data_IF_769007641065
#
_entry.id   IF_769007641065
#
_cell.length_a   1.000
_cell.length_b   1.000
_cell.length_c   1.000
_cell.angle_alpha   90.00
_cell.angle_beta   90.00
_cell.angle_gamma   90.00
#
_symmetry.space_group_name_H-M   'P 1'
#
loop_
_entity.id
_entity.type
_entity.pdbx_description
1 polymer ?
#
# COMPACT_ATOMS: atom_id res chain seq x y z
N UNK A 1 -21.50 -4.54 6.41
CA UNK A 1 -21.09 -4.60 4.45
C UNK A 1 -19.68 -5.20 4.47
N UNK A 2 -20.10 -6.09 3.57
CA UNK A 2 -18.77 -6.52 2.80
C UNK A 2 -18.85 -6.51 1.27
N UNK A 3 -17.50 -6.82 0.58
CA UNK A 3 -17.66 -6.90 -0.69
C UNK A 3 -17.12 -8.62 -0.68
N UNK A 4 -17.41 -8.86 -1.65
CA UNK A 4 -17.12 -10.53 -2.38
C UNK A 4 -16.94 -10.49 -4.10
N UNK A 5 -15.77 -10.85 -4.22
CA UNK A 5 -15.46 -10.74 -5.61
C UNK A 5 -15.88 -12.92 -6.32
N UNK A 6 -16.74 -12.70 -7.31
CA UNK A 6 -16.75 -14.38 -7.45
C UNK A 6 -16.57 -14.82 -8.69
N UNK A 7 -16.32 -15.62 -9.20
CA UNK A 7 -16.33 -15.89 -11.02
C UNK A 7 -17.28 -17.45 -11.01
N UNK A 8 -18.07 -17.19 -11.87
CA UNK A 8 -19.33 -18.41 -12.22
C UNK A 8 -19.65 -18.69 -10.59
N UNK A 9 -19.64 -17.51 -9.70
CA UNK A 9 -20.88 -17.79 -8.46
C UNK A 9 -19.60 -18.79 -7.49
N UNK A 10 -18.49 -19.38 -7.67
CA UNK A 10 -17.29 -19.52 -6.96
C UNK A 10 -16.53 -18.43 -6.42
N UNK A 11 -16.12 -18.26 -5.14
CA UNK A 11 -15.57 -17.27 -4.42
C UNK A 11 -13.78 -17.40 -4.50
N UNK A 12 -13.56 -16.24 -4.93
CA UNK A 12 -12.50 -16.41 -5.45
C UNK A 12 -11.54 -15.79 -4.04
N UNK A 13 -10.19 -17.10 -3.65
CA UNK A 13 -9.59 -16.62 -2.32
C UNK A 13 -9.45 -15.40 -2.28
N UNK A 14 -9.16 -14.85 -0.74
CA UNK A 14 -8.37 -13.32 -0.93
C UNK A 14 -8.95 -12.36 -0.94
N UNK A 15 -9.76 -12.44 -2.36
CA UNK A 15 -10.94 -11.51 -3.31
C UNK A 15 -12.07 -10.78 -2.32
N UNK A 16 -12.05 -10.46 -1.04
CA UNK A 16 -13.15 -10.20 0.03
C UNK A 16 -12.63 -8.78 0.36
N UNK A 17 -13.83 -7.34 0.66
CA UNK A 17 -13.56 -6.36 1.21
C UNK A 17 -14.46 -6.11 2.34
N UNK A 18 -14.00 -6.79 3.52
CA UNK A 18 -14.45 -6.87 5.21
C UNK A 18 -14.48 -5.47 5.53
N UNK A 19 -15.80 -5.20 6.17
CA UNK A 19 -15.52 -4.29 7.27
C UNK A 19 -15.48 -2.95 6.80
N UNK A 20 -17.08 -2.71 6.28
CA UNK A 20 -17.37 -1.07 6.68
C UNK A 20 -17.98 -0.68 7.80
N UNK A 21 -17.63 -0.37 8.70
CA UNK A 21 -18.17 -0.37 10.42
C UNK A 21 -18.92 0.98 10.00
N UNK A 22 -19.83 0.67 10.07
CA UNK A 22 -21.35 1.70 10.60
C UNK A 22 -22.01 1.55 10.96
N UNK A 23 -22.14 2.07 12.78
CA UNK A 23 -23.34 1.71 13.48
C UNK A 23 -24.21 2.82 14.02
N UNK A 24 -24.20 4.01 12.96
CA UNK A 24 -25.23 5.23 12.79
C UNK A 24 -25.14 5.47 14.10
N UNK A 25 -24.11 5.63 15.37
CA UNK A 25 -24.42 6.19 16.78
C UNK A 25 -22.92 6.81 16.66
N UNK A 26 -22.37 7.96 17.15
CA UNK A 26 -21.25 8.76 17.52
C UNK A 26 -20.71 8.82 16.73
N UNK A 27 -21.15 9.56 15.45
CA UNK A 27 -20.86 10.01 14.05
C UNK A 27 -20.24 8.88 13.04
N UNK A 28 -20.33 7.48 13.85
CA UNK A 28 -19.61 6.10 12.55
C UNK A 28 -20.80 6.33 11.94
N UNK A 29 -20.89 6.77 10.65
CA UNK A 29 -22.21 6.56 9.68
C UNK A 29 -21.56 6.75 8.37
N UNK A 30 -20.25 6.16 8.02
CA UNK A 30 -20.08 6.21 7.22
C UNK A 30 -18.81 4.97 6.85
N UNK A 31 -18.22 4.59 5.70
CA UNK A 31 -17.36 3.60 5.80
C UNK A 31 -16.96 3.81 3.79
N UNK A 32 -16.25 2.83 3.82
CA UNK A 32 -15.37 2.42 2.63
C UNK A 32 -14.96 0.67 2.39
N UNK A 33 -15.24 0.20 2.15
CA UNK A 33 -15.00 -1.21 1.57
C UNK A 33 -13.87 -1.25 0.36
N UNK A 34 -13.03 -1.85 0.26
CA UNK A 34 -12.26 -1.73 -1.16
C UNK A 34 -11.50 -3.64 -1.45
N UNK A 35 -11.50 -3.63 -2.02
CA UNK A 35 -10.24 -5.09 -2.70
C UNK A 35 -9.29 -4.87 -3.79
N UNK A 36 -8.23 -4.74 -3.62
CA UNK A 36 -7.24 -4.70 -4.80
C UNK A 36 -6.60 -6.01 -4.95
N UNK A 37 -6.29 -7.00 -5.84
CA UNK A 37 -5.74 -8.05 -6.11
C UNK A 37 -5.23 -8.70 -7.43
N UNK A 38 -4.94 -9.90 -7.48
CA UNK A 38 -4.89 -10.10 -8.53
C UNK A 38 -5.81 -11.88 -8.68
N UNK A 39 -6.60 -11.67 -9.66
CA UNK A 39 -7.68 -12.93 -9.93
C UNK A 39 -6.84 -13.38 -11.42
N UNK A 40 -7.22 -14.56 -11.00
CA UNK A 40 -7.22 -15.93 -12.37
C UNK A 40 -8.79 -16.22 -12.79
N UNK A 41 -8.69 -15.90 -14.20
CA UNK A 41 -9.72 -15.86 -14.55
C UNK A 41 -9.39 -16.67 -16.13
N UNK A 42 -10.75 -17.83 -16.14
CA UNK A 42 -10.66 -18.41 -17.71
C UNK A 42 -11.70 -17.42 -18.63
N UNK A 43 -11.51 -17.61 -19.84
CA UNK A 43 -12.14 -16.92 -21.17
C UNK A 43 -13.47 -17.53 -21.11
N UNK A 44 -14.78 -16.86 -20.86
CA UNK A 44 -15.96 -17.21 -20.27
C UNK A 44 -16.90 -16.71 -19.25
N UNK A 45 -15.69 -16.98 -18.04
CA UNK A 45 -16.28 -16.87 -16.53
C UNK A 45 -16.73 -15.45 -16.57
N UNK A 46 -17.77 -14.96 -15.64
CA UNK A 46 -18.54 -13.93 -15.53
C UNK A 46 -17.77 -13.69 -13.77
N UNK A 47 -17.32 -12.58 -13.88
CA UNK A 47 -17.10 -11.77 -12.81
C UNK A 47 -17.86 -10.91 -12.39
N UNK A 48 -18.02 -11.56 -10.87
CA UNK A 48 -19.66 -10.73 -10.06
C UNK A 48 -19.01 -9.96 -8.72
N UNK A 49 -19.38 -8.98 -8.42
CA UNK A 49 -18.87 -8.09 -7.10
C UNK A 49 -19.94 -7.90 -6.37
N UNK A 50 -20.49 -8.89 -5.52
CA UNK A 50 -21.41 -8.80 -4.13
C UNK A 50 -20.92 -7.74 -3.11
N UNK A 51 -22.17 -6.89 -2.68
CA UNK A 51 -22.14 -6.11 -1.71
C UNK A 51 -22.89 -7.04 -0.19
N UNK A 52 -22.29 -7.27 0.73
CA UNK A 52 -23.22 -8.65 1.43
C UNK A 52 -23.27 -7.40 3.01
N UNK A 53 -24.75 -8.04 3.54
CA UNK A 53 -24.70 -7.53 5.04
C UNK A 53 -24.05 -8.92 5.84
N UNK A 54 -23.05 -8.34 6.74
CA UNK A 54 -22.01 -9.32 7.57
C UNK A 54 -22.40 -9.38 8.78
N UNK A 55 -23.24 -8.27 9.29
CA UNK A 55 -23.56 -7.41 11.03
C UNK A 55 -25.18 -7.45 11.01
N UNK A 56 -25.17 -6.99 11.56
CA UNK A 56 -27.16 -6.47 11.72
C UNK A 56 -27.43 -6.26 10.82
N UNK A 57 -28.89 -6.19 10.51
CA UNK A 57 -29.58 -5.39 9.50
C UNK A 57 -29.58 -4.16 9.78
N UNK A 58 -29.66 -3.61 8.44
CA UNK A 58 -30.11 -2.05 8.39
C UNK A 58 -29.93 -1.58 6.79
N UNK A 59 -29.92 -0.91 6.65
CA UNK A 59 -30.12 -0.40 4.89
C UNK A 59 -28.48 0.84 4.86
N UNK A 60 -27.65 0.68 3.95
CA UNK A 60 -26.70 1.32 3.95
C UNK A 60 -26.58 1.66 2.07
N UNK A 61 -26.37 2.96 2.04
CA UNK A 61 -26.58 3.50 0.44
C UNK A 61 -25.38 3.80 0.16
N UNK A 62 -24.98 3.73 -1.08
CA UNK A 62 -24.19 4.70 -1.64
C UNK A 62 -24.47 6.12 -1.83
N UNK A 63 -24.42 7.42 -1.14
CA UNK A 63 -24.56 8.56 -1.46
C UNK A 63 -24.85 9.18 -2.68
N UNK A 64 -25.95 10.04 -2.51
CA UNK A 64 -26.01 10.87 -4.05
C UNK A 64 -24.55 11.32 -5.15
N UNK A 65 -25.08 11.41 -5.69
CA UNK A 65 -23.66 11.56 -6.84
C UNK A 65 -21.83 10.87 -6.32
N UNK A 66 -22.05 9.59 -5.37
CA UNK A 66 -20.78 8.84 -5.30
C UNK A 66 -21.33 7.69 -6.79
N UNK A 67 -20.13 6.97 -6.48
CA UNK A 67 -20.40 5.68 -7.55
C UNK A 67 -19.04 4.69 -7.19
N UNK A 68 -19.75 3.20 -6.87
CA UNK A 68 -18.76 2.77 -6.83
C UNK A 68 -17.78 2.38 -7.98
N UNK A 69 -16.28 2.17 -7.81
CA UNK A 69 -15.78 2.44 -8.74
C UNK A 69 -14.99 0.49 -9.04
N UNK A 70 -15.17 0.18 -10.07
CA UNK A 70 -14.42 -0.97 -10.43
C UNK A 70 -13.24 -0.69 -11.65
N UNK A 71 -12.22 -1.16 -11.16
CA UNK A 71 -10.92 -0.91 -12.40
C UNK A 71 -10.53 -2.50 -12.30
N UNK A 72 -10.65 -2.63 -14.07
CA UNK A 72 -10.09 -4.36 -14.66
C UNK A 72 -8.61 -4.39 -15.24
N UNK A 73 -7.69 -4.69 -15.16
CA UNK A 73 -6.47 -4.60 -16.11
C UNK A 73 -6.39 -6.14 -16.35
N UNK A 74 -6.70 -6.50 -17.98
CA UNK A 74 -5.44 -7.94 -18.08
C UNK A 74 -4.07 -7.88 -17.62
N UNK A 75 -3.51 -8.90 -16.89
CA UNK A 75 -1.97 -8.95 -16.84
C UNK A 75 -1.72 -10.20 -17.65
N UNK A 76 0.00 -9.47 -17.84
CA UNK A 76 0.43 -11.08 -18.77
C UNK A 76 0.87 -11.67 -17.74
N UNK A 77 1.63 -12.71 -18.02
CA UNK A 77 2.28 -13.71 -17.12
C UNK A 77 3.39 -12.91 -17.16
N UNK A 78 4.33 -12.39 -17.74
CA UNK A 78 5.83 -11.81 -17.58
C UNK A 78 5.56 -10.47 -17.25
N UNK A 79 6.11 -10.72 -16.01
CA UNK A 79 6.63 -9.24 -14.88
C UNK A 79 5.41 -9.83 -13.70
N UNK A 80 4.70 -10.46 -13.32
CA UNK A 80 3.87 -10.93 -12.45
C UNK A 80 4.30 -12.06 -11.32
N UNK A 81 4.30 -11.48 -10.00
CA UNK A 81 4.10 -12.20 -8.58
C UNK A 81 3.00 -12.33 -8.17
N UNK A 82 2.27 -13.16 -7.72
CA UNK A 82 1.55 -13.18 -6.90
C UNK A 82 1.72 -14.66 -6.25
N UNK A 83 1.30 -14.38 -5.01
CA UNK A 83 1.34 -15.40 -4.09
C UNK A 83 0.49 -15.23 -3.30
N UNK A 84 0.20 -16.27 -2.01
CA UNK A 84 -0.92 -16.60 -1.59
C UNK A 84 -0.41 -16.67 0.51
N UNK A 85 -1.16 -16.67 1.42
CA UNK A 85 -0.17 -16.63 2.80
C UNK A 85 -2.08 -17.24 3.63
N UNK A 86 -1.70 -17.92 5.01
CA UNK A 86 -2.80 -18.03 5.59
C UNK A 86 -2.12 -17.34 6.98
N UNK A 87 -0.79 -17.02 7.37
CA UNK A 87 -0.45 -16.83 8.65
C UNK A 87 0.97 -16.22 8.08
N UNK A 88 1.60 -16.30 9.56
CA UNK A 88 3.02 -16.17 9.29
C UNK A 88 3.92 -16.91 9.73
N UNK A 89 5.74 -15.98 9.41
CA UNK A 89 6.52 -17.17 10.01
C UNK A 89 6.79 -17.56 11.07
N UNK A 90 6.06 -17.22 11.95
CA UNK A 90 5.89 -17.33 13.59
C UNK A 90 4.58 -17.85 14.09
N UNK A 91 3.69 -18.30 12.74
CA UNK A 91 2.43 -19.04 13.61
C UNK A 91 1.42 -18.65 12.80
N UNK A 92 -0.07 -18.88 13.44
CA UNK A 92 -1.21 -18.35 12.47
C UNK A 92 -1.52 -16.95 13.35
N UNK A 93 -0.88 -16.08 13.82
CA UNK A 93 -1.67 -15.32 14.42
C UNK A 93 -0.92 -13.83 13.58
N UNK A 94 -1.90 -13.22 13.19
CA UNK A 94 -2.21 -12.10 12.14
C UNK A 94 -1.79 -10.64 12.84
N UNK A 95 -1.96 -10.99 13.88
CA UNK A 95 -1.84 -9.67 15.17
C UNK A 95 -0.75 -9.86 16.74
N UNK A 96 0.49 -10.42 15.84
CA UNK A 96 1.26 -10.69 16.70
C UNK A 96 1.74 -9.35 17.48
N UNK A 97 2.54 -9.47 18.78
CA UNK A 97 2.70 -8.73 19.91
C UNK A 97 4.39 -8.53 19.08
N UNK A 98 5.01 -9.41 18.19
CA UNK A 98 6.59 -8.81 17.64
C UNK A 98 6.08 -8.77 16.34
N UNK A 99 6.48 -8.02 15.32
CA UNK A 99 6.73 -7.97 13.79
C UNK A 99 6.45 -9.44 13.67
N UNK A 100 6.26 -9.85 12.74
CA UNK A 100 6.48 -10.80 11.79
C UNK A 100 6.00 -10.97 10.34
N UNK A 101 6.97 -11.79 9.47
CA UNK A 101 6.60 -11.68 7.84
C UNK A 101 5.35 -12.65 7.87
N UNK A 102 4.69 -12.55 6.60
CA UNK A 102 3.77 -13.46 6.08
C UNK A 102 4.48 -14.77 5.53
N UNK A 103 3.95 -15.82 6.02
CA UNK A 103 4.36 -17.37 5.70
C UNK A 103 3.92 -17.75 4.16
N UNK A 104 4.21 -16.91 3.14
CA UNK A 104 3.55 -17.12 1.95
C UNK A 104 4.30 -18.60 1.16
N UNK A 105 3.29 -19.09 0.31
CA UNK A 105 3.24 -20.56 -0.09
C UNK A 105 4.68 -21.13 -0.45
N UNK A 106 5.21 -19.84 -1.52
CA UNK A 106 6.32 -20.24 -2.18
C UNK A 106 6.32 -21.17 -3.32
N UNK A 107 7.26 -21.49 -4.31
CA UNK A 107 6.73 -21.66 -6.07
C UNK A 107 6.14 -23.40 -5.92
N UNK A 108 6.57 -23.90 -4.55
CA UNK A 108 5.93 -25.37 -5.03
C UNK A 108 4.51 -25.75 -4.56
N UNK A 109 3.50 -25.00 -4.35
CA UNK A 109 2.10 -25.63 -4.28
C UNK A 109 1.31 -24.80 -4.05
N UNK A 110 1.70 -23.25 -5.03
CA UNK A 110 0.81 -22.38 -5.54
C UNK A 110 -0.32 -22.49 -7.11
N UNK A 111 -1.02 -21.97 -7.02
CA UNK A 111 -1.94 -21.97 -8.49
C UNK A 111 -1.79 -20.17 -9.00
N UNK A 112 -0.86 -19.71 -8.04
CA UNK A 112 -0.53 -17.90 -8.69
C UNK A 112 0.68 -18.09 -9.42
N UNK A 113 0.95 -16.76 -10.18
CA UNK A 113 1.94 -16.70 -10.98
C UNK A 113 2.92 -16.10 -10.17
N UNK A 114 4.04 -17.25 -10.82
CA UNK A 114 5.49 -16.41 -10.69
C UNK A 114 6.03 -16.44 -11.88
N UNK A 115 6.71 -14.99 -12.15
CA UNK A 115 7.37 -14.90 -13.25
C UNK A 115 9.29 -15.06 -12.87
N UNK A 116 9.50 -16.38 -13.14
CA UNK A 116 11.09 -16.58 -12.45
C UNK A 116 12.15 -15.66 -12.37
N UNK A 117 11.98 -15.08 -13.67
CA UNK A 117 12.82 -14.42 -14.32
C UNK A 117 12.81 -13.06 -14.14
N UNK A 118 12.04 -12.68 -13.11
CA UNK A 118 11.65 -11.22 -12.63
C UNK A 118 11.50 -11.01 -10.90
N UNK A 119 11.17 -12.46 -10.39
CA UNK A 119 10.97 -12.51 -9.16
C UNK A 119 11.84 -14.05 -8.42
N UNK A 120 12.00 -14.18 -7.38
CA UNK A 120 12.75 -15.61 -6.61
C UNK A 120 11.73 -15.47 -4.96
N UNK A 121 11.04 -16.90 -4.73
CA UNK A 121 10.79 -16.61 -3.47
C UNK A 121 10.85 -18.16 -3.09
N UNK A 122 12.39 -19.23 -2.88
CA UNK A 122 12.77 -20.63 -3.08
C UNK A 122 13.30 -20.52 -1.78
N UNK A 123 13.13 -21.98 -0.89
CA UNK A 123 13.11 -22.56 0.25
C UNK A 123 12.93 -21.86 1.13
N UNK A 124 14.11 -22.02 2.93
CA UNK A 124 13.50 -21.65 3.88
C UNK A 124 13.31 -20.11 4.04
N UNK A 125 12.93 -19.24 3.03
CA UNK A 125 12.72 -17.74 3.22
C UNK A 125 11.42 -17.41 2.35
N UNK A 126 10.62 -17.98 2.55
CA UNK A 126 9.51 -17.97 1.19
C UNK A 126 8.61 -16.52 1.50
N UNK A 127 8.90 -15.61 2.95
CA UNK A 127 8.27 -14.73 3.10
C UNK A 127 9.13 -13.31 2.16
N UNK A 128 10.63 -14.02 1.76
CA UNK A 128 11.01 -12.65 1.44
C UNK A 128 10.91 -12.94 -0.76
N UNK A 129 10.45 -11.97 -1.26
CA UNK A 129 10.44 -11.58 -2.30
C UNK A 129 11.62 -11.13 -3.49
N UNK A 130 12.23 -12.06 -4.16
CA UNK A 130 13.30 -11.51 -4.18
C UNK A 130 13.42 -10.76 -5.46
N UNK A 131 13.71 -9.54 -5.79
CA UNK A 131 13.48 -8.80 -7.57
C UNK A 131 15.15 -9.16 -8.24
N UNK A 132 14.46 -9.88 -9.11
CA UNK A 132 15.79 -10.25 -10.07
C UNK A 132 15.86 -9.33 -11.31
N UNK A 133 14.74 -7.98 -11.46
CA UNK A 133 15.35 -7.73 -12.75
C UNK A 133 15.04 -5.84 -12.28
N UNK A 134 16.02 -4.66 -12.26
CA UNK A 134 15.97 -3.51 -11.41
C UNK A 134 14.49 -3.08 -12.55
N UNK A 135 14.02 -2.07 -11.04
CA UNK A 135 12.44 -1.69 -11.79
C UNK A 135 11.57 -1.07 -11.01
N UNK A 136 10.33 -0.44 -11.31
CA UNK A 136 9.20 -0.08 -10.35
C UNK A 136 8.19 -1.27 -10.54
N UNK A 137 7.78 -1.58 -9.74
CA UNK A 137 6.79 -2.73 -8.81
C UNK A 137 5.53 -2.10 -8.10
N UNK A 138 4.30 -2.34 -9.19
CA UNK A 138 3.04 -1.89 -8.54
C UNK A 138 2.93 -3.35 -7.76
N UNK A 139 3.29 -3.00 -6.35
CA UNK A 139 2.63 -4.04 -4.97
C UNK A 139 0.54 -4.05 -5.18
N UNK A 140 0.04 -4.89 -4.69
CA UNK A 140 -1.27 -4.72 -4.15
C UNK A 140 -0.82 -6.18 -3.20
N UNK A 141 -2.02 -5.79 -1.96
CA UNK A 141 -1.96 -6.69 -0.75
C UNK A 141 -3.68 -6.75 -0.60
N UNK A 142 -3.70 -8.09 -0.51
CA UNK A 142 -5.55 -7.93 0.15
C UNK A 142 -5.46 -8.99 1.49
N UNK A 143 -6.04 -9.26 2.24
CA UNK A 143 -6.24 -10.32 3.52
C UNK A 143 -7.81 -9.58 4.38
N UNK A 144 -8.56 -10.77 4.36
CA UNK A 144 -9.63 -10.96 5.55
C UNK A 144 -8.73 -11.07 6.98
N UNK A 145 -9.27 -10.46 8.25
CA UNK A 145 -8.65 -10.66 9.22
C UNK A 145 -9.80 -10.78 10.02
N UNK A 146 -9.84 -11.70 10.99
CA UNK A 146 -10.90 -12.57 11.83
C UNK A 146 -10.62 -12.88 13.35
N UNK A 147 -11.01 -12.27 13.95
CA UNK A 147 -11.18 -12.73 15.49
C UNK A 147 -10.37 -12.08 16.27
N UNK A 148 -9.81 -12.51 17.13
CA UNK A 148 -9.02 -11.37 17.93
C UNK A 148 -9.65 -11.00 19.11
N UNK A 149 -9.31 -10.19 20.14
CA UNK A 149 -9.50 -9.76 21.44
C UNK A 149 -10.59 -8.42 20.91
N UNK A 150 -11.52 -7.78 21.83
CA UNK A 150 -11.92 -6.57 21.34
C UNK A 150 -11.02 -5.28 21.38
N UNK A 151 -11.54 -4.82 20.00
CA UNK A 151 -10.06 -3.77 19.57
C UNK A 151 -8.77 -4.26 19.06
N UNK A 152 -8.71 -5.29 18.89
CA UNK A 152 -7.62 -5.77 17.69
C UNK A 152 -7.79 -5.28 16.38
N UNK A 153 -6.27 -5.06 16.38
CA UNK A 153 -5.88 -4.16 15.14
C UNK A 153 -4.47 -4.53 14.17
N UNK A 154 -4.57 -5.76 13.73
CA UNK A 154 -3.48 -5.95 12.57
C UNK A 154 -2.93 -4.74 12.38
N UNK A 155 -1.32 -4.21 12.01
CA UNK A 155 -1.34 -3.46 11.07
C UNK A 155 -0.22 -4.40 10.18
N UNK A 156 -0.07 -4.05 8.66
CA UNK A 156 0.68 -4.49 7.99
C UNK A 156 1.18 -3.48 7.51
N UNK A 157 2.73 -3.89 7.32
CA UNK A 157 3.55 -2.84 6.52
C UNK A 157 4.59 -3.88 5.12
N UNK A 158 5.28 -2.86 4.62
CA UNK A 158 5.69 -3.36 3.64
C UNK A 158 7.03 -2.89 3.55
N UNK A 159 8.39 -3.87 3.88
CA UNK A 159 9.68 -3.89 3.74
C UNK A 159 10.45 -3.77 2.30
N UNK A 160 11.31 -2.38 2.18
CA UNK A 160 12.57 -3.46 1.40
C UNK A 160 14.01 -3.57 1.84
N UNK A 161 14.31 -4.38 1.63
CA UNK A 161 15.90 -4.74 2.38
C UNK A 161 15.65 -4.60 3.87
N UNK A 162 14.27 -5.17 4.62
CA UNK A 162 13.99 -4.75 5.88
C UNK A 162 13.68 -3.74 6.73
N UNK A 163 13.62 -2.52 5.52
CA UNK A 163 13.29 -1.21 5.95
C UNK A 163 12.01 -0.76 5.37
N UNK A 164 11.54 -0.35 6.37
CA UNK A 164 9.32 -0.05 6.27
C UNK A 164 9.66 1.18 5.07
N UNK A 165 8.72 0.58 4.04
CA UNK A 165 8.42 1.48 3.15
C UNK A 165 7.99 2.79 3.50
N UNK A 166 7.88 3.88 3.46
CA UNK A 166 7.13 5.16 3.87
C UNK A 166 5.54 5.17 3.42
N UNK A 167 4.83 5.35 4.41
CA UNK A 167 3.36 5.52 3.67
C UNK A 167 2.62 4.03 3.40
N UNK A 168 3.53 3.33 2.68
CA UNK A 168 3.46 1.71 2.77
C UNK A 168 2.73 0.73 3.91
N UNK A 169 1.64 1.27 4.68
CA UNK A 169 1.06 0.45 5.42
C UNK A 169 -0.56 0.31 5.71
N UNK A 170 -1.13 -0.56 6.19
CA UNK A 170 -3.03 -0.68 6.46
C UNK A 170 -2.73 -0.82 7.80
N UNK A 171 -3.48 0.28 8.37
CA UNK A 171 -3.75 0.09 9.54
C UNK A 171 -5.33 1.37 10.40
N UNK A 172 -6.14 0.20 10.01
CA UNK A 172 -7.69 0.62 10.78
C UNK A 172 -8.36 -0.79 10.63
N UNK A 173 -7.96 -1.44 11.24
CA UNK A 173 -8.76 -3.28 10.93
C UNK A 173 -9.43 -3.37 12.33
N UNK A 174 -9.44 -2.42 12.74
CA UNK A 174 -10.41 -2.42 14.31
C UNK A 174 -11.37 -3.02 14.82
N UNK A 175 -10.94 -4.33 14.94
CA UNK A 175 -11.67 -5.40 15.19
C UNK A 175 -12.30 -5.82 16.30
N UNK A 176 -14.06 -5.12 16.78
CA UNK A 176 -14.68 -4.73 17.76
C UNK A 176 -14.53 -5.79 18.57
N UNK A 177 -15.05 -7.13 17.76
CA UNK A 177 -15.27 -8.28 18.58
C UNK A 177 -16.59 -8.15 19.29
N UNK A 178 -17.28 -7.79 18.90
CA UNK A 178 -18.71 -7.23 19.39
C UNK A 178 -20.26 -7.25 18.55
N UNK A 179 -21.25 -8.01 18.82
CA UNK A 179 -22.46 -7.67 17.72
C UNK A 179 -21.85 -8.41 16.40
N UNK A 180 -21.07 -9.39 16.20
CA UNK A 180 -20.52 -9.85 14.84
C UNK A 180 -19.94 -8.79 13.87
N UNK A 181 -19.14 -8.08 15.04
CA UNK A 181 -18.21 -7.05 14.28
C UNK A 181 -17.03 -7.95 14.77
N UNK A 182 -16.59 -9.09 13.91
CA UNK A 182 -15.25 -10.07 14.32
C UNK A 182 -14.84 -10.18 12.68
N UNK A 183 -14.57 -9.33 11.63
CA UNK A 183 -14.07 -9.44 10.51
C UNK A 183 -13.80 -7.73 10.20
N UNK A 184 -12.64 -7.84 9.45
CA UNK A 184 -12.16 -6.74 8.93
C UNK A 184 -11.09 -7.01 7.36
N UNK A 185 -10.81 -5.85 6.62
CA UNK A 185 -10.07 -6.19 5.36
C UNK A 185 -8.93 -5.10 5.48
N UNK A 186 -7.70 -5.98 5.20
CA UNK A 186 -6.70 -4.78 5.03
C UNK A 186 -6.26 -4.96 3.56
N UNK A 187 -5.93 -3.85 2.64
CA UNK A 187 -5.84 -3.69 1.30
C UNK A 187 -4.81 -2.62 1.18
N UNK A 188 -3.70 -3.08 0.33
CA UNK A 188 -2.59 -1.86 -0.22
C UNK A 188 -2.28 -1.88 -1.72
N UNK A 189 -2.34 -0.78 -2.35
CA UNK A 189 -1.94 -0.77 -3.27
C UNK A 189 -0.89 0.29 -3.47
N UNK A 190 0.35 0.05 -4.03
CA UNK A 190 1.48 0.82 -3.56
C UNK A 190 2.82 1.03 -4.93
N UNK A 191 3.21 1.82 -5.29
CA UNK A 191 4.12 2.01 -6.36
C UNK A 191 5.80 1.68 -5.52
N UNK A 192 6.39 0.89 -5.20
CA UNK A 192 7.57 0.43 -5.00
C UNK A 192 8.58 1.01 -6.20
N UNK A 193 9.21 2.04 -6.51
CA UNK A 193 9.90 2.64 -7.18
C UNK A 193 11.35 2.32 -6.93
N UNK A 194 12.15 2.14 -8.10
CA UNK A 194 13.26 1.77 -8.59
C UNK A 194 14.45 0.99 -7.28
N UNK A 195 13.30 -0.09 -7.84
CA UNK A 195 14.09 -1.46 -6.62
C UNK A 195 14.86 -2.27 -7.65
N UNK A 196 16.05 -2.80 -7.07
CA UNK A 196 17.39 -2.44 -7.62
C UNK A 196 17.36 -4.13 -7.96
N UNK A 197 18.01 -5.55 -8.48
CA UNK A 197 18.36 -6.36 -8.54
C UNK A 197 18.83 -6.82 -7.36
N UNK A 198 18.21 -8.00 -6.36
CA UNK A 198 18.61 -8.31 -5.57
C UNK A 198 17.74 -7.44 -3.85
N UNK A 199 17.25 -6.67 -4.48
CA UNK A 199 16.30 -6.28 -3.33
C UNK A 199 15.24 -7.31 -2.49
N UNK A 200 15.58 -7.09 -1.76
CA UNK A 200 14.09 -7.90 -0.46
C UNK A 200 12.76 -7.16 -0.84
N UNK A 201 11.83 -7.13 -1.05
CA UNK A 201 10.36 -7.60 -0.62
C UNK A 201 9.92 -8.14 0.74
N UNK A 202 9.63 -7.48 1.76
CA UNK A 202 8.71 -8.48 2.58
C UNK A 202 7.57 -7.78 3.24
N UNK A 203 6.64 -8.63 3.70
CA UNK A 203 5.25 -8.13 3.87
C UNK A 203 5.00 -8.94 5.57
N UNK A 204 4.80 -7.69 6.13
CA UNK A 204 4.77 -8.21 7.64
C UNK A 204 3.57 -7.71 8.56
N UNK A 205 3.13 -8.21 9.33
CA UNK A 205 2.21 -7.82 10.15
C UNK A 205 2.95 -8.12 11.90
N UNK A 206 1.95 -6.80 12.75
CA UNK A 206 2.16 -6.53 14.20
C UNK A 206 0.68 -6.14 14.74
N UNK A 207 0.50 -6.11 15.45
CA UNK A 207 -0.63 -5.73 16.46
C UNK A 207 -0.70 -3.59 16.56
N UNK A 208 -0.77 -3.24 16.35
CA UNK A 208 -1.32 -1.62 16.34
C UNK A 208 -1.89 -1.28 17.59
N UNK A 209 -3.28 -2.16 17.72
CA UNK A 209 -4.28 -2.25 18.87
C UNK A 209 -3.72 -3.19 20.54
N UNK A 210 -5.13 -3.74 20.28
CA UNK A 210 -4.85 -4.64 21.44
C UNK A 210 -4.53 -5.92 20.79
N UNK A 211 -4.22 -6.56 21.53
CA UNK A 211 -3.40 -8.07 20.87
C UNK A 211 -4.88 -9.24 21.28
N UNK A 212 -4.65 -10.34 20.90
CA UNK A 212 -5.74 -11.60 20.94
C UNK A 212 -5.13 -12.33 19.40
N UNK A 213 -5.75 -13.51 19.00
CA UNK A 213 -5.45 -14.03 17.98
C UNK A 213 -6.51 -13.24 16.66
N UNK A 214 -6.12 -12.93 15.65
CA UNK A 214 -6.37 -13.04 14.46
C UNK A 214 -5.86 -13.70 13.44
N UNK A 215 -6.99 -14.39 12.70
CA UNK A 215 -6.35 -15.17 11.27
C UNK A 215 -6.85 -14.87 10.37
N UNK A 216 -6.78 -15.70 9.05
CA UNK A 216 -7.24 -15.45 8.11
C UNK A 216 -7.77 -16.74 7.17
N UNK A 217 -8.89 -17.30 7.42
CA UNK A 217 -9.15 -18.50 7.24
C UNK A 217 -9.71 -18.45 5.90
N UNK A 218 -9.52 -17.88 5.13
CA UNK A 218 -9.75 -17.95 3.29
C UNK A 218 -8.63 -17.46 2.58
N UNK A 219 -7.66 -16.77 3.65
CA UNK A 219 -6.34 -16.67 3.27
C UNK A 219 -6.24 -15.26 2.25
N UNK A 220 -5.28 -14.71 2.37
CA UNK A 220 -4.66 -13.30 1.74
C UNK A 220 -3.45 -13.56 0.62
N UNK A 221 -3.55 -12.41 0.09
CA UNK A 221 -3.04 -12.57 -1.69
C UNK A 221 -1.63 -11.13 -0.94
N UNK A 222 -0.75 -11.35 -1.63
CA UNK A 222 0.23 -10.12 -2.10
C UNK A 222 0.74 -10.31 -3.67
N UNK A 223 0.85 -9.45 -4.46
CA UNK A 223 1.16 -9.31 -5.88
C UNK A 223 2.03 -8.43 -6.07
N UNK A 224 2.59 -8.45 -6.49
CA UNK A 224 3.76 -7.54 -7.05
C UNK A 224 3.81 -7.39 -9.11
N UNK A 225 3.44 -6.32 -9.61
CA UNK A 225 3.76 -6.29 -10.99
C UNK A 225 4.56 -5.34 -11.40
N UNK A 226 5.57 -6.07 -12.30
CA UNK A 226 7.07 -4.96 -12.81
C UNK A 226 6.17 -4.51 -13.46
N UNK A 227 6.44 -2.96 -13.34
CA UNK A 227 6.16 -1.86 -13.84
C UNK A 227 7.34 -1.17 -14.76
N UNK A 228 7.69 -1.17 -15.79
CA UNK A 228 8.47 -0.46 -16.77
C UNK A 228 8.53 1.05 -16.15
N UNK A 229 9.77 1.30 -15.32
CA UNK A 229 10.32 2.55 -14.94
C UNK A 229 9.48 3.36 -15.63
N UNK A 230 8.67 4.75 -14.96
CA UNK A 230 7.36 5.36 -15.66
C UNK A 230 8.07 6.59 -16.05
N UNK A 231 8.74 6.29 -17.66
CA UNK A 231 9.45 7.33 -18.03
C UNK A 231 8.76 7.92 -18.75
N UNK A 232 8.31 9.43 -18.47
CA UNK A 232 7.33 10.14 -19.42
C UNK A 232 7.55 10.12 -20.61
N UNK A 233 6.96 9.49 -21.87
CA UNK A 233 6.47 9.53 -23.05
C UNK A 233 7.55 10.57 -23.89
N UNK A 234 8.09 10.17 -24.88
CA UNK A 234 9.20 11.31 -25.98
C UNK A 234 7.57 12.71 -25.92
N UNK A 235 8.33 13.61 -25.74
CA UNK A 235 7.29 15.00 -25.59
C UNK A 235 5.95 15.11 -24.59
N UNK A 236 6.24 14.12 -23.82
CA UNK A 236 5.01 14.39 -22.56
C UNK A 236 5.55 15.98 -21.64
N UNK A 237 4.26 16.10 -21.64
CA UNK A 237 4.66 17.84 -20.95
C UNK A 237 3.62 17.74 -19.35
N UNK A 238 3.78 16.38 -18.67
CA UNK A 238 3.55 16.18 -17.40
C UNK A 238 4.90 17.30 -16.83
N UNK A 239 4.61 18.00 -15.34
CA UNK A 239 5.53 19.07 -14.42
C UNK A 239 6.26 17.84 -13.95
N UNK A 240 7.29 18.16 -12.86
CA UNK A 240 7.82 17.44 -12.04
C UNK A 240 7.28 17.09 -10.94
N UNK A 241 7.05 15.71 -9.97
CA UNK A 241 6.48 14.91 -9.02
C UNK A 241 7.22 14.97 -7.75
N UNK A 242 6.58 15.89 -6.75
CA UNK A 242 7.11 15.57 -5.68
C UNK A 242 7.07 13.99 -5.16
N UNK A 243 8.27 13.67 -4.85
CA UNK A 243 8.68 11.69 -4.49
C UNK A 243 8.64 11.87 -3.31
N UNK A 244 9.00 12.65 -2.61
CA UNK A 244 8.51 12.24 -0.86
C UNK A 244 9.30 13.94 0.16
N UNK A 245 8.74 13.76 1.10
CA UNK A 245 9.32 15.01 1.98
C UNK A 245 9.44 14.12 3.34
N UNK A 246 10.48 14.90 4.03
CA UNK A 246 10.71 14.50 5.30
C UNK A 246 11.60 15.67 6.45
N UNK A 247 11.06 15.25 7.58
CA UNK A 247 12.01 17.05 8.27
C UNK A 247 11.91 16.24 9.93
N UNK A 248 13.03 16.78 10.33
CA UNK A 248 13.23 16.72 11.85
C UNK A 248 13.84 18.19 12.63
N UNK A 249 14.44 18.07 13.62
CA UNK A 249 15.15 19.15 14.54
C UNK A 249 16.14 19.90 13.74
N UNK A 250 17.06 18.94 12.37
CA UNK A 250 17.83 19.67 11.81
C UNK A 250 17.34 20.15 10.97
N UNK A 251 16.24 20.46 10.31
CA UNK A 251 15.55 20.65 9.01
C UNK A 251 14.63 19.97 8.77
N UNK A 252 14.27 20.15 7.31
CA UNK A 252 13.45 19.31 5.92
C UNK A 252 14.15 18.62 4.68
N UNK A 253 13.74 17.97 4.52
CA UNK A 253 14.42 17.05 3.01
C UNK A 253 12.65 17.26 1.99
N UNK A 254 12.96 17.52 0.92
CA UNK A 254 12.27 17.10 -0.06
C UNK A 254 12.79 16.90 -1.19
N UNK A 255 11.95 15.71 -2.14
CA UNK A 255 12.70 15.04 -3.39
C UNK A 255 11.23 15.43 -4.26
N UNK A 256 12.41 16.09 -5.45
CA UNK A 256 11.38 16.49 -6.52
C UNK A 256 12.03 15.66 -7.49
N UNK A 257 11.44 14.76 -8.57
CA UNK A 257 11.72 14.04 -9.30
C UNK A 257 11.37 14.74 -11.07
N UNK A 258 12.06 14.92 -11.96
CA UNK A 258 11.44 15.57 -12.88
C UNK A 258 11.29 14.24 -13.95
N UNK A 259 9.86 14.71 -14.54
CA UNK A 259 9.01 14.33 -15.29
C UNK A 259 9.47 14.27 -16.97
N UNK A 260 7.98 14.53 -17.18
CA UNK A 260 7.94 15.30 -19.13
C UNK A 260 8.31 16.70 -19.10
N UNK A 261 8.07 17.73 -17.81
CA UNK A 261 8.66 18.60 -18.31
C UNK A 261 9.95 18.48 -16.85
N UNK A 262 10.94 19.27 -16.56
CA UNK A 262 11.93 19.32 -15.67
C UNK A 262 11.82 20.45 -14.66
N UNK A 263 12.35 20.39 -13.31
CA UNK A 263 12.22 21.18 -12.63
C UNK A 263 13.65 22.20 -12.72
N UNK A 264 13.26 23.44 -12.79
CA UNK A 264 13.65 24.75 -13.08
C UNK A 264 13.89 25.19 -11.79
N UNK A 265 15.28 24.80 -11.66
CA UNK A 265 15.86 25.06 -10.36
C UNK A 265 15.98 26.93 -10.24
N UNK A 266 16.59 27.39 -11.19
CA UNK A 266 16.55 29.07 -11.22
C UNK A 266 15.15 29.69 -10.57
N UNK A 267 14.50 29.21 -10.67
CA UNK A 267 12.48 29.77 -10.10
C UNK A 267 12.65 29.24 -8.76
N UNK A 268 13.55 28.59 -8.28
CA UNK A 268 12.94 27.99 -6.69
C UNK A 268 12.87 28.91 -5.64
N UNK A 269 12.01 29.20 -5.20
CA UNK A 269 12.00 29.78 -4.10
C UNK A 269 11.31 28.95 -2.60
N UNK A 270 12.27 29.02 -1.26
CA UNK A 270 11.23 28.40 -0.02
C UNK A 270 11.07 29.66 1.12
N UNK A 271 9.99 29.65 1.63
CA UNK A 271 9.81 30.08 2.87
C UNK A 271 9.61 29.60 3.91
N UNK A 272 10.36 29.95 4.89
CA UNK A 272 9.67 29.44 6.17
C UNK A 272 8.96 30.38 6.88
N UNK A 273 7.57 29.89 7.57
CA UNK A 273 6.51 30.51 8.16
C UNK A 273 6.21 32.23 7.37
N UNK A 274 6.36 32.18 6.31
CA UNK A 274 6.03 33.23 5.32
C UNK A 274 7.50 33.88 4.94
N UNK A 275 8.92 33.61 5.74
CA UNK A 275 9.54 34.44 5.20
C UNK A 275 10.74 33.80 4.53
N UNK A 276 11.11 34.28 3.44
CA UNK A 276 12.39 33.51 2.07
C UNK A 276 13.08 33.09 3.36
N UNK A 277 13.68 32.15 3.11
CA UNK A 277 14.92 30.85 3.30
C UNK A 277 15.54 30.25 1.94
N UNK A 278 16.99 30.26 2.15
CA UNK A 278 17.65 29.93 1.49
C UNK A 278 17.42 28.44 1.50
N UNK A 279 17.53 27.76 0.60
CA UNK A 279 17.79 26.02 0.69
C UNK A 279 19.03 25.64 -0.21
N UNK A 280 19.36 24.26 0.26
CA UNK A 280 20.42 23.61 -1.04
C UNK A 280 19.70 22.89 -1.59
N UNK A 281 20.22 22.69 -3.21
CA UNK A 281 19.31 21.40 -4.40
C UNK A 281 20.62 21.10 -4.68
N UNK A 282 20.19 19.60 -4.22
CA UNK A 282 21.76 18.78 -4.87
C UNK A 282 20.61 17.92 -5.97
N UNK A 283 21.04 17.83 -7.10
CA UNK A 283 20.35 17.27 -8.51
C UNK A 283 21.12 15.88 -8.99
N UNK A 284 20.86 14.88 -9.22
CA UNK A 284 21.41 14.00 -9.43
C UNK A 284 20.25 13.00 -10.74
N UNK A 285 20.64 12.54 -11.98
CA UNK A 285 19.92 11.83 -12.55
C UNK A 285 18.36 12.08 -12.57
N UNK A 286 17.58 13.53 -12.76
CA UNK A 286 16.61 14.28 -12.63
C UNK A 286 15.88 13.76 -11.51
N UNK A 287 16.75 13.78 -10.21
CA UNK A 287 16.13 13.80 -9.09
C UNK A 287 16.79 14.76 -7.83
N UNK A 288 15.74 15.95 -7.48
CA UNK A 288 16.66 16.84 -6.93
C UNK A 288 16.17 16.91 -4.86
N UNK A 289 16.94 17.22 -4.93
CA UNK A 289 17.02 16.99 -3.44
C UNK A 289 17.14 18.09 -2.84
N UNK A 290 15.89 18.79 -2.10
CA UNK A 290 15.72 20.30 -1.61
C UNK A 290 15.81 20.38 -0.14
N UNK A 291 16.82 21.16 0.75
CA UNK A 291 17.31 20.67 2.30
C UNK A 291 17.19 22.19 2.56
N UNK A 292 16.27 22.11 3.90
CA UNK A 292 16.28 23.54 4.47
C UNK A 292 16.88 23.36 5.64
N UNK A 293 17.95 23.94 6.56
CA UNK A 293 18.34 23.29 7.75
C UNK A 293 18.07 24.41 8.46
N UNK A 294 17.32 24.31 9.53
CA UNK A 294 17.39 25.25 10.78
C UNK A 294 18.93 25.99 11.12
N UNK A 295 18.92 27.34 11.24
CA UNK A 295 19.75 27.78 11.97
C UNK A 295 20.53 27.31 13.60
N UNK A 296 19.08 26.75 14.23
CA UNK A 296 19.23 26.42 15.44
C UNK A 296 18.19 25.75 15.81
N UNK A 297 18.36 24.62 16.68
CA UNK A 297 17.28 23.60 16.81
C UNK A 297 16.32 24.80 17.52
N UNK A 298 14.88 24.10 16.92
CA UNK A 298 13.59 24.45 16.72
C UNK A 298 12.94 24.74 18.48
N UNK A 299 12.38 25.34 19.28
CA UNK A 299 11.60 25.47 20.34
C UNK A 299 10.59 23.26 20.23
N UNK A 300 10.90 23.28 21.52
CA UNK A 300 10.34 21.83 21.91
C UNK A 300 8.77 21.99 21.54
N UNK A 301 8.30 21.49 20.31
CA UNK A 301 6.49 21.53 20.19
C UNK A 301 5.86 22.95 19.44
N UNK A 302 6.99 23.45 18.60
CA UNK A 302 6.78 24.55 17.73
C UNK A 302 6.39 24.37 16.43
N UNK A 303 5.57 25.19 15.97
CA UNK A 303 4.81 24.34 14.14
C UNK A 303 5.64 25.63 13.46
N UNK A 304 5.80 24.62 12.24
CA UNK A 304 6.81 25.44 11.23
C UNK A 304 6.47 25.08 9.83
N UNK A 305 6.25 26.08 9.19
CA UNK A 305 5.95 26.05 7.90
C UNK A 305 6.57 26.10 6.87
N UNK A 306 7.32 25.00 5.88
CA UNK A 306 8.12 25.41 4.88
C UNK A 306 7.36 25.03 3.83
N UNK A 307 7.29 26.51 2.82
CA UNK A 307 6.60 26.38 1.18
C UNK A 307 7.80 26.59 0.18
N UNK A 308 7.49 25.40 -0.54
CA UNK A 308 8.52 25.25 -1.70
C UNK A 308 7.79 25.50 -2.88
N UNK A 309 8.38 26.54 -3.68
CA UNK A 309 7.56 27.06 -5.17
C UNK A 309 8.75 26.79 -5.91
N UNK A 310 8.36 26.33 -7.32
CA UNK A 310 9.05 26.77 -8.30
C UNK A 310 8.46 26.34 -9.68
N UNK A 311 8.69 26.66 -10.67
CA UNK A 311 8.49 26.35 -11.87
C UNK A 311 8.82 25.34 -12.46
N UNK A 312 8.08 24.63 -13.85
CA UNK A 312 8.37 23.33 -14.54
C UNK A 312 9.07 24.26 -15.77
N UNK A 313 10.08 23.62 -16.43
CA UNK A 313 10.63 24.04 -17.95
C UNK A 313 9.62 24.31 -19.09
N UNK A 314 8.47 24.56 -18.63
CA UNK A 314 7.64 24.69 -19.79
C UNK A 314 7.04 26.12 -18.91
N UNK A 315 6.89 26.43 -18.07
CA UNK A 315 6.61 27.88 -17.20
C UNK A 315 5.86 27.75 -16.26
#
# INVERSE_FOLDING_TARGET
VGLTVTLDDEIVEGARGQQGYIRNSNAHKNSSIHFSGVISAEAGQVLTVTTEQLALAGTVIVQPNRAASLFIEKLGDDGLYADSFTGTTAGENLNPANKAALALVGDGSSVDVIDDANYSNEGDNEENIVIKKAGSYLLSFNSTFTGGNARANPRVTVEVNGNEVSGVKTTAHYLRHANAHDESTGSIVALLSDLAVGDVVTVSVQQEGNGGIVTSPEGGKVALQAKAAYSAAAGDQFPPRASSFSGGLSGFSAYVEDFGLKLDAATLKATLNGESVDVTVDSANGLHSINYAFTDFPPTGSEHALNIAFNDTGG
#
